data_IF_429936617281
#
_entry.id   IF_429936617281
#
_cell.length_a   1.000
_cell.length_b   1.000
_cell.length_c   1.000
_cell.angle_alpha   90.00
_cell.angle_beta   90.00
_cell.angle_gamma   90.00
#
_symmetry.space_group_name_H-M   'P 1'
#
loop_
_entity.id
_entity.type
_entity.pdbx_description
1 polymer ?
#
# COMPACT_ATOMS: atom_id res chain seq x y z
N UNK A 1 -22.07 47.81 9.74
CA UNK A 1 -22.00 46.81 10.46
C UNK A 1 -21.79 45.36 9.58
N UNK A 2 -20.43 45.09 9.93
CA UNK A 2 -19.89 44.08 9.06
C UNK A 2 -20.57 42.83 9.82
N UNK A 3 -21.56 41.76 8.78
CA UNK A 3 -21.97 40.21 9.41
C UNK A 3 -20.61 39.46 9.05
N UNK A 4 -19.92 38.64 9.82
CA UNK A 4 -19.29 37.62 10.01
C UNK A 4 -20.15 36.55 9.80
N UNK A 5 -20.07 35.72 8.16
CA UNK A 5 -20.54 34.52 8.33
C UNK A 5 -19.91 33.42 8.86
N UNK A 6 -20.22 32.86 10.24
CA UNK A 6 -19.99 31.53 10.63
C UNK A 6 -19.92 30.44 9.81
N UNK A 7 -19.04 29.96 9.01
CA UNK A 7 -19.63 28.60 8.68
C UNK A 7 -19.15 27.75 9.58
N UNK A 8 -20.03 26.84 10.36
CA UNK A 8 -20.16 25.75 10.62
C UNK A 8 -20.16 25.00 9.70
N UNK A 9 -18.93 24.23 9.67
CA UNK A 9 -18.91 22.70 9.16
C UNK A 9 -18.83 21.57 10.11
N UNK A 10 -20.12 21.20 10.39
CA UNK A 10 -20.16 19.77 10.37
C UNK A 10 -19.28 18.65 9.91
N UNK A 11 -18.47 18.54 11.19
CA UNK A 11 -17.64 17.27 10.67
C UNK A 11 -18.28 16.30 11.00
N UNK A 12 -19.47 15.62 10.21
CA UNK A 12 -20.21 14.30 10.42
C UNK A 12 -18.87 13.38 10.82
N UNK A 13 -18.33 12.53 11.91
CA UNK A 13 -17.23 11.63 11.25
C UNK A 13 -17.50 10.64 10.42
N UNK A 14 -17.12 10.93 9.45
CA UNK A 14 -16.56 9.73 8.80
C UNK A 14 -16.51 8.39 9.14
N UNK A 15 -17.03 7.44 9.53
CA UNK A 15 -16.52 6.17 10.11
C UNK A 15 -16.25 5.68 8.49
N UNK A 16 -15.00 4.77 9.18
CA UNK A 16 -13.99 3.89 8.66
C UNK A 16 -12.95 4.61 8.33
N UNK A 17 -12.38 5.93 8.35
CA UNK A 17 -11.19 6.51 8.21
C UNK A 17 -10.81 7.62 9.06
N UNK A 18 -9.20 7.65 8.85
CA UNK A 18 -8.35 8.89 9.97
C UNK A 18 -7.66 9.50 8.54
N UNK A 19 -7.46 10.79 9.33
CA UNK A 19 -6.91 11.48 8.77
C UNK A 19 -5.89 12.36 9.39
N UNK A 20 -4.45 12.33 9.27
CA UNK A 20 -3.03 13.29 9.73
C UNK A 20 -2.81 14.35 8.88
N UNK A 21 -3.20 15.01 9.68
CA UNK A 21 -2.47 16.89 8.92
C UNK A 21 -0.82 16.52 9.03
N UNK A 22 -0.24 16.88 7.20
CA UNK A 22 1.09 17.25 7.24
C UNK A 22 1.50 18.80 8.00
N UNK A 23 2.78 18.58 8.31
CA UNK A 23 3.30 19.35 8.68
C UNK A 23 4.07 20.26 7.34
N UNK A 24 5.98 20.62 7.71
CA UNK A 24 5.92 21.43 6.83
C UNK A 24 7.04 20.17 6.46
N UNK A 25 7.61 20.14 5.32
CA UNK A 25 8.37 19.23 4.54
C UNK A 25 8.17 19.61 2.83
N UNK A 26 8.84 18.02 2.37
CA UNK A 26 8.74 17.81 1.05
C UNK A 26 7.63 17.41 -0.30
N UNK A 27 6.88 17.11 1.32
CA UNK A 27 5.11 16.85 0.72
C UNK A 27 4.26 17.81 0.78
N UNK A 28 4.55 18.68 1.66
CA UNK A 28 3.36 20.24 1.93
C UNK A 28 2.61 20.15 0.69
N UNK A 29 1.27 19.93 1.05
CA UNK A 29 -0.04 20.45 0.30
C UNK A 29 -0.14 19.53 -1.28
N UNK A 30 0.76 17.82 -0.44
CA UNK A 30 0.20 17.00 -1.72
C UNK A 30 -0.83 16.00 -0.34
N UNK A 31 -1.71 15.59 -1.12
CA UNK A 31 -2.49 14.80 -0.52
C UNK A 31 -2.94 12.76 -0.98
N UNK A 32 -1.98 12.48 0.38
CA UNK A 32 -1.80 10.71 -0.21
C UNK A 32 -3.14 9.99 0.72
N UNK A 33 -3.64 8.73 -0.70
CA UNK A 33 -4.99 8.50 0.36
C UNK A 33 -4.29 7.01 0.44
N UNK A 34 -4.54 5.88 1.70
CA UNK A 34 -3.97 4.88 1.79
C UNK A 34 -5.60 4.19 1.66
N UNK A 35 -5.70 3.11 0.70
CA UNK A 35 -6.31 1.89 1.06
C UNK A 35 -6.29 1.00 1.64
N UNK A 36 -6.99 -0.06 2.85
CA UNK A 36 -6.39 -0.72 3.85
C UNK A 36 -7.31 -1.47 4.21
N UNK A 37 -7.26 -2.83 3.31
CA UNK A 37 -8.40 -3.90 3.58
C UNK A 37 -7.49 -4.95 3.43
N UNK A 38 -7.08 -5.86 4.08
CA UNK A 38 -6.46 -7.49 3.96
C UNK A 38 -6.57 -7.98 5.18
N UNK A 39 -6.94 -9.05 5.24
CA UNK A 39 -7.06 -10.41 6.19
C UNK A 39 -6.05 -11.03 6.49
N UNK A 40 -4.72 -11.19 6.05
CA UNK A 40 -3.71 -11.70 6.42
C UNK A 40 -2.64 -11.21 6.79
N UNK A 41 -2.27 -9.95 5.89
CA UNK A 41 -0.91 -8.90 6.20
C UNK A 41 -0.64 -7.79 6.96
N UNK A 42 -1.44 -7.32 7.54
CA UNK A 42 -2.18 -6.54 8.58
C UNK A 42 -1.68 -4.95 7.81
N UNK A 43 -2.49 -4.69 6.22
CA UNK A 43 -2.71 -3.51 6.33
C UNK A 43 -3.35 -2.61 6.99
N UNK A 44 -4.03 -2.58 7.53
CA UNK A 44 -4.85 -1.73 8.73
C UNK A 44 -3.82 -1.19 10.23
N UNK A 45 -2.35 -2.03 10.18
CA UNK A 45 -1.31 -1.67 11.00
C UNK A 45 0.03 -0.95 9.83
N UNK A 46 0.12 -1.42 8.51
CA UNK A 46 0.83 -0.97 7.82
C UNK A 46 0.41 0.35 7.14
N UNK A 47 -0.44 0.67 7.07
CA UNK A 47 -1.07 1.97 6.03
C UNK A 47 -0.65 3.06 6.96
N UNK A 48 -1.32 2.85 8.09
CA UNK A 48 -1.42 4.16 9.05
C UNK A 48 -0.04 4.31 9.95
N UNK A 49 0.84 3.26 10.07
CA UNK A 49 2.38 3.49 10.01
C UNK A 49 3.31 4.18 9.50
N UNK A 50 2.76 3.95 7.47
CA UNK A 50 3.43 4.67 6.57
C UNK A 50 2.90 6.04 6.38
N UNK A 51 1.65 6.11 6.61
CA UNK A 51 0.96 7.41 6.90
C UNK A 51 1.23 8.48 7.92
N UNK A 52 1.53 8.13 8.71
CA UNK A 52 1.87 8.85 10.55
C UNK A 52 3.73 9.10 9.86
N UNK A 53 4.38 8.08 9.53
CA UNK A 53 6.05 8.85 9.07
C UNK A 53 5.66 9.65 7.55
N UNK A 54 5.14 9.77 6.66
CA UNK A 54 4.83 10.59 5.48
C UNK A 54 4.11 12.03 5.90
N UNK A 55 3.42 12.06 7.30
CA UNK A 55 2.72 13.13 8.12
C UNK A 55 3.58 13.82 8.69
N UNK A 56 4.01 13.01 9.60
CA UNK A 56 4.73 13.67 10.90
C UNK A 56 6.33 14.47 10.01
N UNK A 57 7.02 13.53 9.32
CA UNK A 57 8.44 13.54 8.72
C UNK A 57 9.13 14.33 7.30
N UNK A 58 7.09 13.85 7.16
CA UNK A 58 7.48 14.40 5.46
C UNK A 58 6.58 15.63 5.01
N UNK A 59 5.57 15.90 5.71
CA UNK A 59 4.35 17.08 5.43
C UNK A 59 3.67 16.70 4.33
N UNK A 60 3.40 15.12 4.41
CA UNK A 60 1.88 15.02 3.64
C UNK A 60 1.04 15.09 4.14
N UNK A 61 -0.45 15.49 3.41
CA UNK A 61 -1.51 15.26 4.49
C UNK A 61 -1.52 14.14 3.83
N UNK A 62 -2.36 12.81 4.60
CA UNK A 62 -2.30 11.21 4.31
C UNK A 62 -4.12 11.19 5.16
N UNK A 63 -4.77 10.16 4.41
CA UNK A 63 -5.67 10.10 4.84
C UNK A 63 -5.86 8.17 4.64
N UNK A 64 -5.92 8.02 5.89
CA UNK A 64 -6.49 5.79 5.46
C UNK A 64 -7.38 5.57 5.80
N UNK A 65 -8.26 4.85 4.77
CA UNK A 65 -9.21 4.70 4.64
C UNK A 65 -9.40 2.76 5.04
N UNK A 66 -10.17 2.52 6.04
CA UNK A 66 -10.35 0.87 6.23
C UNK A 66 -11.26 0.10 6.08
N UNK A 67 -11.49 -1.16 6.07
CA UNK A 67 -12.24 -2.23 5.80
C UNK A 67 -13.22 -1.92 7.07
N UNK A 68 -14.45 -1.77 7.43
CA UNK A 68 -15.18 -1.99 8.84
C UNK A 68 -16.03 -3.19 8.46
N UNK A 69 -16.61 -3.12 9.87
CA UNK A 69 -17.60 -3.77 10.50
C UNK A 69 -18.77 -2.70 10.27
N UNK A 70 -20.62 -3.41 10.59
CA UNK A 70 -21.11 -2.79 10.48
C UNK A 70 -21.72 -1.84 11.81
N UNK A 71 -20.54 -2.07 12.64
CA UNK A 71 -20.55 -1.15 14.09
C UNK A 71 -19.42 0.12 13.61
N UNK A 72 -18.73 -0.34 12.83
CA UNK A 72 -17.18 0.67 12.19
C UNK A 72 -16.28 0.74 12.72
N UNK A 73 -16.23 -0.47 13.38
CA UNK A 73 -14.49 -1.28 13.98
C UNK A 73 -13.94 -1.65 12.84
N UNK A 74 -12.36 -1.30 12.52
CA UNK A 74 -11.88 -1.42 11.54
C UNK A 74 -11.68 -3.59 11.32
N UNK A 75 -11.98 -3.60 10.31
CA UNK A 75 -12.35 -5.43 9.64
C UNK A 75 -11.45 -5.31 9.04
N UNK A 76 -10.58 -6.52 9.07
CA UNK A 76 -9.55 -6.76 7.58
C UNK A 76 -9.97 -7.71 7.01
N UNK A 77 -9.94 -7.19 6.08
CA UNK A 77 -10.38 -7.65 4.50
C UNK A 77 -11.83 -7.30 4.55
N UNK A 78 -12.30 -6.82 4.90
CA UNK A 78 -14.00 -6.08 4.57
C UNK A 78 -14.48 -5.45 3.79
N UNK A 79 -15.28 -5.69 2.77
CA UNK A 79 -15.62 -4.77 1.63
C UNK A 79 -16.68 -4.22 2.12
N UNK A 80 -16.39 -3.37 2.94
CA UNK A 80 -17.10 -1.85 3.17
C UNK A 80 -15.62 -0.63 3.55
N UNK A 81 -15.59 0.55 2.69
CA UNK A 81 -14.26 1.03 2.98
C UNK A 81 -15.41 2.59 2.88
N UNK A 82 -15.20 3.01 3.57
CA UNK A 82 -16.21 4.47 3.73
C UNK A 82 -15.20 6.09 3.38
N UNK A 83 -15.54 6.86 2.56
CA UNK A 83 -14.31 7.89 2.97
C UNK A 83 -13.50 7.73 1.50
N UNK A 84 -14.06 6.89 0.52
CA UNK A 84 -13.34 6.23 -0.59
C UNK A 84 -13.61 8.02 -1.61
N UNK A 85 -14.17 8.78 -1.64
CA UNK A 85 -14.39 9.60 -1.99
C UNK A 85 -13.25 10.85 -2.13
N UNK A 86 -12.28 10.58 -1.47
CA UNK A 86 -11.15 11.44 -0.89
C UNK A 86 -10.45 10.83 -1.95
N UNK A 87 -10.30 9.66 -2.73
CA UNK A 87 -9.46 9.82 -3.77
C UNK A 87 -9.88 10.72 -4.98
N UNK A 88 -10.99 11.71 -5.42
CA UNK A 88 -11.58 12.63 -5.88
C UNK A 88 -10.13 13.60 -5.88
N UNK A 89 -9.94 13.62 -5.10
CA UNK A 89 -8.96 14.96 -4.73
C UNK A 89 -7.27 14.70 -4.36
N UNK A 90 -7.01 13.39 -3.98
CA UNK A 90 -5.79 12.63 -3.85
C UNK A 90 -4.94 13.07 -5.12
N UNK A 91 -3.13 13.18 -4.82
CA UNK A 91 -2.07 13.32 -5.78
C UNK A 91 -1.53 12.23 -5.97
N UNK A 92 -1.52 11.03 -4.63
CA UNK A 92 -1.20 9.38 -4.61
C UNK A 92 -2.27 8.66 -3.90
N UNK A 93 -2.72 7.25 -4.58
CA UNK A 93 -3.58 6.40 -3.74
C UNK A 93 -2.53 5.41 -3.67
N UNK A 94 -2.36 4.73 -2.50
CA UNK A 94 -1.62 3.43 -1.60
C UNK A 94 -2.78 2.79 -1.10
N UNK A 95 -2.73 1.50 -2.30
CA UNK A 95 -3.26 0.61 -2.30
C UNK A 95 -3.04 -1.06 -1.14
N UNK A 96 -3.25 -1.72 0.06
CA UNK A 96 -2.92 -3.02 0.19
C UNK A 96 -4.43 -3.34 0.88
N UNK A 97 -4.90 -4.28 -0.34
CA UNK A 97 -5.80 -4.50 -0.34
C UNK A 97 -6.08 -5.66 -0.59
N UNK A 98 -7.23 -7.21 -0.14
CA UNK A 98 -6.79 -8.53 -0.56
C UNK A 98 -8.81 -8.89 -1.22
N UNK A 99 -8.98 -9.21 -2.08
CA UNK A 99 -10.05 -9.62 -2.60
C UNK A 99 -11.82 -9.33 -2.28
N UNK A 100 -11.45 -8.16 -2.42
CA UNK A 100 -12.81 -7.15 -2.27
C UNK A 100 -13.68 -7.35 -3.41
N UNK A 101 -14.41 -6.89 -2.41
CA UNK A 101 -15.96 -6.92 -3.57
C UNK A 101 -16.97 -5.97 -3.09
N UNK A 102 -16.24 -4.10 -2.80
CA UNK A 102 -17.10 -3.67 -2.77
C UNK A 102 -18.37 -2.90 -3.23
N UNK A 103 -19.38 -2.44 -2.62
CA UNK A 103 -20.27 -2.16 -3.47
C UNK A 103 -20.06 -1.01 -4.59
N UNK A 104 -21.02 -0.98 -5.27
CA UNK A 104 -20.65 -0.11 -6.52
C UNK A 104 -20.93 1.07 -6.56
N UNK A 105 -21.22 2.11 -5.30
CA UNK A 105 -20.82 3.38 -5.29
C UNK A 105 -19.51 3.69 -4.80
N UNK A 106 -18.91 2.81 -3.74
CA UNK A 106 -17.96 2.62 -2.95
C UNK A 106 -16.61 2.39 -4.26
N UNK A 107 -16.84 1.59 -5.39
CA UNK A 107 -15.95 1.35 -6.18
C UNK A 107 -15.75 2.09 -7.15
N UNK A 108 -17.01 3.05 -7.30
CA UNK A 108 -16.74 4.31 -8.46
C UNK A 108 -15.12 5.18 -8.24
N UNK A 109 -14.95 5.25 -7.01
CA UNK A 109 -14.18 6.39 -6.71
C UNK A 109 -13.08 5.99 -6.80
N UNK A 110 -12.62 4.28 -6.82
CA UNK A 110 -11.42 2.98 -7.33
C UNK A 110 -11.00 3.63 -8.82
N UNK A 111 -12.56 3.14 -9.78
CA UNK A 111 -12.41 3.53 -11.13
C UNK A 111 -12.78 4.77 -11.66
N UNK A 112 -12.71 5.58 -11.14
CA UNK A 112 -12.98 7.17 -11.37
C UNK A 112 -11.50 7.60 -10.89
N UNK A 113 -9.98 7.18 -10.11
CA UNK A 113 -9.27 7.73 -9.50
C UNK A 113 -7.85 7.01 -10.66
N UNK A 114 -8.29 5.69 -10.97
CA UNK A 114 -7.87 5.00 -12.41
C UNK A 114 -7.99 5.99 -13.50
N UNK A 115 -9.04 6.23 -14.07
CA UNK A 115 -9.64 6.21 -15.14
C UNK A 115 -9.41 7.83 -15.68
N UNK A 116 -8.89 8.52 -13.84
CA UNK A 116 -8.17 9.89 -14.47
C UNK A 116 -7.27 9.96 -14.45
N UNK A 117 -6.12 9.01 -14.46
CA UNK A 117 -4.97 8.21 -14.62
C UNK A 117 -4.18 8.95 -12.94
N UNK A 118 -4.52 8.69 -11.74
CA UNK A 118 -4.00 9.07 -10.51
C UNK A 118 -2.50 7.98 -10.44
N UNK A 119 -1.77 8.42 -9.81
CA UNK A 119 -0.55 7.65 -9.58
C UNK A 119 -1.13 6.43 -8.54
N UNK A 120 -0.19 5.11 -8.34
CA UNK A 120 -0.58 4.47 -7.32
C UNK A 120 0.59 3.71 -6.78
N UNK A 121 1.05 3.58 -5.97
CA UNK A 121 1.53 2.55 -4.89
C UNK A 121 0.40 1.19 -4.27
N UNK A 122 0.80 0.30 -5.05
CA UNK A 122 0.29 -0.91 -4.95
C UNK A 122 1.58 -1.82 -3.84
N UNK A 123 1.04 -2.32 -2.59
CA UNK A 123 1.60 -3.13 -1.63
C UNK A 123 0.69 -4.46 -1.89
N UNK A 124 1.93 -5.31 -1.53
CA UNK A 124 1.79 -6.62 -1.13
C UNK A 124 0.16 -7.26 -2.30
N UNK A 125 -0.84 -7.78 -1.33
CA UNK A 125 -1.80 -8.57 -1.39
C UNK A 125 -2.66 -7.19 -2.49
N UNK A 126 -2.52 -6.53 -3.11
CA UNK A 126 -3.10 -5.74 -4.16
C UNK A 126 -2.89 -6.18 -5.67
N UNK A 127 -2.07 -7.06 -5.94
CA UNK A 127 -1.92 -7.68 -7.18
C UNK A 127 -3.45 -8.71 -7.38
N UNK A 128 -4.02 -8.58 -6.04
CA UNK A 128 -5.52 -9.74 -6.29
C UNK A 128 -6.33 -8.78 -5.61
N UNK A 129 -6.62 -7.44 -5.13
CA UNK A 129 -7.18 -6.35 -4.07
C UNK A 129 -7.96 -6.37 -4.33
N UNK A 130 -8.84 -7.57 -5.60
CA UNK A 130 -10.77 -6.95 -5.90
C UNK A 130 -10.93 -8.71 -6.59
N UNK A 131 -12.08 -9.04 -6.07
CA UNK A 131 -12.76 -10.47 -6.36
C UNK A 131 -14.45 -10.67 -6.43
N UNK A 132 -14.38 -9.80 -7.59
CA UNK A 132 -15.82 -9.37 -8.14
C UNK A 132 -16.50 -10.32 -9.17
N UNK A 133 -17.58 -10.92 -8.39
CA UNK A 133 -18.66 -11.70 -9.60
C UNK A 133 -18.97 -11.40 -10.90
N UNK A 134 -19.03 -12.47 -11.79
CA UNK A 134 -18.96 -11.91 -13.20
C UNK A 134 -20.44 -11.46 -13.16
N UNK A 135 -20.61 -10.50 -14.28
CA UNK A 135 -21.80 -9.45 -14.53
C UNK A 135 -22.17 -8.62 -13.39
N UNK A 136 -21.28 -8.31 -12.53
CA UNK A 136 -21.35 -7.31 -11.56
C UNK A 136 -20.52 -5.76 -12.41
N UNK A 137 -21.53 -4.44 -12.01
CA UNK A 137 -20.52 -3.28 -12.72
C UNK A 137 -19.27 -3.17 -13.27
N UNK A 138 -18.19 -3.43 -11.95
CA UNK A 138 -16.90 -3.64 -11.80
C UNK A 138 -16.61 -4.74 -12.08
N UNK A 139 -17.32 -5.81 -12.91
CA UNK A 139 -16.46 -7.37 -12.88
C UNK A 139 -15.15 -6.94 -13.38
N UNK A 140 -14.69 -6.34 -14.38
CA UNK A 140 -13.38 -6.09 -15.04
C UNK A 140 -12.09 -5.74 -14.11
N UNK A 141 -12.39 -5.59 -13.23
CA UNK A 141 -11.01 -5.06 -11.77
C UNK A 141 -10.99 -6.38 -11.35
N UNK A 142 -11.86 -7.64 -11.37
CA UNK A 142 -11.28 -9.15 -10.45
C UNK A 142 -10.25 -9.28 -11.11
N UNK A 143 -9.48 -9.85 -10.17
CA UNK A 143 -8.09 -10.34 -10.79
C UNK A 143 -7.62 -11.48 -11.47
N UNK A 144 -8.83 -12.20 -11.93
CA UNK A 144 -9.06 -13.71 -12.88
C UNK A 144 -9.85 -12.74 -14.04
N UNK A 145 -10.12 -11.42 -14.03
CA UNK A 145 -11.20 -11.30 -15.24
C UNK A 145 -10.26 -11.55 -16.45
N UNK A 146 -11.40 -12.17 -17.46
CA UNK A 146 -11.28 -13.09 -18.68
C UNK A 146 -11.30 -12.15 -19.86
N UNK A 147 -11.75 -10.86 -19.75
CA UNK A 147 -11.87 -10.08 -21.04
C UNK A 147 -10.61 -9.58 -21.44
N UNK A 148 -10.57 -9.59 -22.69
CA UNK A 148 -9.61 -9.08 -23.80
C UNK A 148 -9.14 -7.95 -23.02
N UNK A 149 -10.01 -6.70 -23.15
CA UNK A 149 -9.75 -5.54 -22.81
C UNK A 149 -9.43 -4.98 -21.70
N UNK A 150 -9.23 -6.12 -20.64
CA UNK A 150 -8.79 -5.62 -19.09
C UNK A 150 -8.10 -7.15 -18.45
N UNK A 151 -7.63 -7.77 -19.01
CA UNK A 151 -6.90 -9.45 -19.24
C UNK A 151 -6.23 -9.30 -17.20
N UNK A 152 -6.96 -10.23 -17.03
CA UNK A 152 -6.63 -10.64 -15.54
C UNK A 152 -6.37 -9.06 -14.06
N UNK A 153 -7.62 -8.51 -14.88
CA UNK A 153 -8.00 -7.24 -13.92
C UNK A 153 -7.19 -6.14 -12.91
N UNK A 154 -7.30 -5.53 -12.24
CA UNK A 154 -6.61 -4.29 -11.72
C UNK A 154 -5.20 -4.89 -11.62
N UNK A 155 -4.96 -5.35 -10.88
CA UNK A 155 -3.35 -6.18 -10.37
C UNK A 155 -2.99 -6.10 -11.86
N UNK A 156 -3.10 -6.81 -12.73
CA UNK A 156 -2.11 -7.38 -14.36
C UNK A 156 -2.36 -5.60 -14.50
N UNK A 157 -3.06 -5.09 -14.76
CA UNK A 157 -3.61 -3.89 -15.82
C UNK A 157 -3.06 -2.58 -14.91
N UNK A 158 -2.68 -2.56 -13.90
CA UNK A 158 -2.36 -1.37 -13.40
C UNK A 158 -1.19 -1.53 -12.38
N UNK A 159 -0.91 -2.71 -11.31
CA UNK A 159 0.36 -3.17 -10.89
C UNK A 159 1.17 -3.37 -12.09
N UNK A 160 0.75 -3.97 -13.00
CA UNK A 160 1.58 -5.22 -13.50
C UNK A 160 1.93 -6.55 -13.37
N UNK A 161 1.35 -7.16 -12.08
CA UNK A 161 1.36 -8.43 -11.93
C UNK A 161 -0.10 -8.52 -10.80
N UNK A 162 -0.91 -9.90 -11.76
CA UNK A 162 -1.76 -10.34 -10.93
C UNK A 162 -1.13 -11.35 -9.71
N UNK A 163 -2.14 -11.82 -9.05
CA UNK A 163 -1.85 -13.40 -8.08
C UNK A 163 -1.80 -14.39 -8.66
N UNK A 164 -0.42 -14.55 -8.97
CA UNK A 164 0.07 -16.13 -9.57
C UNK A 164 0.49 -17.28 -8.20
N UNK A 165 1.01 -16.78 -7.26
CA UNK A 165 1.61 -17.73 -6.15
C UNK A 165 2.56 -17.58 -5.14
N UNK A 166 2.33 -18.36 -4.41
CA UNK A 166 3.77 -17.84 -3.31
C UNK A 166 5.30 -18.22 -3.93
N UNK A 167 6.02 -17.62 -3.86
CA UNK A 167 7.28 -18.04 -4.57
C UNK A 167 8.25 -18.89 -3.56
N UNK A 168 8.01 -20.14 -2.59
CA UNK A 168 8.51 -20.48 -1.73
C UNK A 168 7.44 -20.95 -0.46
N UNK A 169 7.57 -20.95 0.11
CA UNK A 169 6.52 -21.63 1.52
C UNK A 169 6.30 -20.37 2.46
N UNK A 170 5.28 -19.95 2.25
CA UNK A 170 4.64 -18.87 3.33
C UNK A 170 4.75 -19.05 4.61
N UNK A 171 4.92 -18.13 5.49
CA UNK A 171 4.74 -18.67 6.90
C UNK A 171 5.95 -19.67 7.71
N UNK A 172 7.14 -19.85 6.25
CA UNK A 172 7.95 -20.53 6.93
C UNK A 172 9.81 -20.16 6.34
N UNK A 173 9.07 -19.32 5.44
CA UNK A 173 10.27 -19.38 4.67
C UNK A 173 10.21 -17.53 4.56
N UNK A 174 11.29 -16.81 5.60
CA UNK A 174 11.32 -15.44 5.33
C UNK A 174 11.80 -14.92 3.77
N UNK A 175 11.86 -13.52 3.76
CA UNK A 175 12.70 -13.25 2.08
C UNK A 175 13.47 -12.21 2.36
N UNK A 176 14.66 -12.28 1.79
CA UNK A 176 15.62 -11.11 1.99
C UNK A 176 15.39 -10.54 0.48
N UNK A 177 15.16 -8.97 0.65
CA UNK A 177 15.06 -8.14 -0.46
C UNK A 177 16.36 -7.75 -0.85
N UNK A 178 16.98 -8.19 -2.56
CA UNK A 178 18.15 -7.90 -3.15
C UNK A 178 17.44 -7.42 -3.92
N UNK A 179 18.56 -5.99 -3.90
CA UNK A 179 18.89 -4.89 -5.07
C UNK A 179 19.21 -5.17 -6.07
N UNK A 180 18.79 -4.86 -7.21
CA UNK A 180 19.10 -5.00 -8.83
C UNK A 180 20.30 -3.63 -8.76
N UNK A 181 21.53 -4.62 -8.77
CA UNK A 181 22.52 -3.82 -9.18
C UNK A 181 22.91 -3.22 -10.28
N UNK A 182 22.23 -3.20 -11.65
CA UNK A 182 21.71 -2.18 -12.88
C UNK A 182 20.97 -0.81 -12.49
N UNK A 183 20.25 -0.75 -11.35
CA UNK A 183 19.26 -0.13 -11.04
C UNK A 183 19.96 0.57 -9.55
N UNK A 184 21.67 0.55 -9.18
CA UNK A 184 21.67 1.71 -8.01
C UNK A 184 21.90 2.91 -8.39
N UNK A 185 21.58 3.70 -9.49
CA UNK A 185 21.59 5.23 -9.20
C UNK A 185 20.13 5.61 -9.68
N UNK A 186 19.10 4.22 -9.13
CA UNK A 186 17.60 4.91 -9.22
C UNK A 186 17.61 5.69 -8.00
N UNK A 187 16.95 6.51 -8.33
CA UNK A 187 16.46 7.57 -7.13
C UNK A 187 15.80 6.87 -5.58
N UNK A 188 14.86 5.83 -6.61
CA UNK A 188 14.38 4.83 -5.10
C UNK A 188 15.17 4.01 -4.49
N UNK A 189 16.06 3.74 -5.05
CA UNK A 189 17.17 2.88 -3.67
C UNK A 189 18.24 3.96 -3.14
N UNK A 190 18.23 5.42 -2.92
CA UNK A 190 19.31 6.25 -2.61
C UNK A 190 18.61 5.62 -0.73
N UNK A 191 19.95 5.44 -0.20
CA UNK A 191 19.98 5.40 1.36
C UNK A 191 19.44 3.19 1.91
N UNK A 192 19.11 3.21 0.67
CA UNK A 192 18.60 1.54 0.71
C UNK A 192 19.97 0.60 0.77
N UNK A 193 20.01 -0.03 2.19
CA UNK A 193 20.77 -1.18 1.96
C UNK A 193 20.58 -2.39 1.71
N UNK A 194 21.15 -3.13 0.75
CA UNK A 194 20.52 -4.60 0.41
C UNK A 194 20.55 -5.66 1.47
N UNK A 195 19.67 -6.68 0.88
CA UNK A 195 19.12 -7.64 1.57
C UNK A 195 18.49 -7.29 3.05
N UNK A 196 17.40 -6.55 2.66
CA UNK A 196 16.18 -6.06 3.49
C UNK A 196 15.48 -7.88 3.71
N UNK A 197 15.27 -7.81 5.39
CA UNK A 197 14.74 -8.53 5.61
C UNK A 197 13.02 -8.38 5.67
N UNK A 198 12.17 -9.42 5.25
CA UNK A 198 10.78 -9.07 4.82
C UNK A 198 10.22 -10.96 5.35
N UNK A 199 9.60 -10.49 6.71
CA UNK A 199 8.83 -11.36 6.81
C UNK A 199 7.98 -12.65 5.90
N UNK A 200 6.93 -11.76 5.25
CA UNK A 200 5.91 -12.16 4.43
C UNK A 200 6.81 -13.04 3.86
N UNK A 201 6.47 -14.37 2.74
CA UNK A 201 6.94 -15.30 2.27
C UNK A 201 7.15 -14.64 0.65
N UNK A 202 7.81 -14.48 -0.37
CA UNK A 202 8.08 -14.28 -1.57
C UNK A 202 6.53 -14.70 -2.24
N UNK A 203 6.63 -13.97 -3.25
CA UNK A 203 5.36 -14.07 -4.69
C UNK A 203 5.96 -14.59 -5.39
N UNK A 204 5.89 -15.15 -6.39
CA UNK A 204 6.12 -14.74 -7.57
C UNK A 204 6.09 -13.57 -8.70
N UNK A 205 6.69 -12.72 -8.90
CA UNK A 205 6.87 -11.90 -10.18
C UNK A 205 7.19 -12.08 -11.35
N UNK A 206 6.56 -11.50 -12.09
CA UNK A 206 6.76 -11.66 -13.06
C UNK A 206 6.38 -10.45 -14.43
N UNK A 207 7.21 -9.44 -14.02
CA UNK A 207 7.75 -8.12 -14.69
C UNK A 207 7.50 -8.28 -16.26
N UNK A 208 6.72 -7.31 -17.20
CA UNK A 208 7.19 -6.85 -18.66
C UNK A 208 8.20 -5.99 -18.47
N UNK A 209 8.77 -5.90 -20.21
CA UNK A 209 9.81 -5.68 -20.76
C UNK A 209 9.80 -3.79 -20.45
N UNK A 210 8.44 -3.49 -20.15
CA UNK A 210 8.11 -2.20 -20.02
C UNK A 210 8.49 -1.38 -18.43
N UNK A 211 8.73 -2.60 -17.54
CA UNK A 211 8.72 -2.11 -16.46
C UNK A 211 10.64 -1.71 -15.73
N UNK A 212 10.85 -1.22 -15.02
CA UNK A 212 12.23 -0.74 -14.15
C UNK A 212 12.07 -1.94 -12.87
N UNK A 213 12.30 -3.05 -12.55
CA UNK A 213 12.73 -4.01 -11.80
C UNK A 213 13.51 -3.40 -10.78
N UNK A 214 13.38 -2.93 -9.48
CA UNK A 214 14.15 -2.52 -8.88
C UNK A 214 14.81 -3.41 -7.60
N UNK A 215 14.06 -4.62 -7.00
CA UNK A 215 14.61 -5.28 -6.30
C UNK A 215 14.21 -6.62 -6.65
N UNK A 216 15.01 -7.99 -6.11
CA UNK A 216 14.16 -9.04 -6.44
C UNK A 216 14.26 -9.68 -4.99
N UNK A 217 13.08 -10.77 -4.62
CA UNK A 217 12.82 -11.71 -3.30
C UNK A 217 14.00 -12.75 -3.43
N UNK A 218 14.49 -13.12 -2.71
CA UNK A 218 14.83 -14.68 -1.94
C UNK A 218 14.43 -15.00 -1.46
N UNK A 219 13.67 -16.24 -1.35
CA UNK A 219 13.41 -17.33 -0.28
C UNK A 219 14.61 -17.64 0.95
N UNK A 220 14.53 -17.49 2.21
CA UNK A 220 15.24 -18.40 2.82
C UNK A 220 14.55 -19.78 3.42
N UNK A 221 15.33 -20.75 4.20
CA UNK A 221 15.11 -21.45 5.11
C UNK A 221 15.03 -21.57 6.33
N UNK A 222 14.16 -20.37 6.37
CA UNK A 222 13.73 -20.26 7.80
C UNK A 222 13.31 -18.65 7.73
N UNK A 223 12.91 -18.10 9.31
CA UNK A 223 12.00 -16.99 9.46
C UNK A 223 12.95 -15.69 10.61
N UNK A 224 14.63 -16.03 9.69
CA UNK A 224 14.85 -15.17 10.49
C UNK A 224 15.92 -14.72 9.86
N UNK A 225 16.96 -13.36 9.83
CA UNK A 225 17.64 -12.86 9.09
C UNK A 225 19.09 -13.66 8.75
N UNK A 226 19.93 -14.59 9.66
CA UNK A 226 20.45 -15.37 9.36
C UNK A 226 20.56 -16.66 8.89
N UNK A 227 18.95 -16.97 7.70
CA UNK A 227 18.52 -18.36 7.53
C UNK A 227 18.98 -17.72 6.14
N UNK A 228 19.81 -19.03 6.09
CA UNK A 228 20.30 -19.77 4.40
C UNK A 228 19.36 -19.19 3.56
N UNK A 229 20.23 -18.79 1.98
CA UNK A 229 19.00 -18.88 1.07
C UNK A 229 18.52 -20.25 0.75
N UNK A 230 16.99 -20.21 0.11
CA UNK A 230 16.84 -21.62 -0.19
C UNK A 230 17.88 -21.80 -1.85
N UNK A 231 17.95 -22.95 -1.75
CA UNK A 231 19.50 -23.27 -3.02
C UNK A 231 18.61 -23.60 -4.13
N UNK A 232 17.31 -24.15 -3.71
CA UNK A 232 16.21 -24.43 -5.00
C UNK A 232 15.74 -23.34 -5.90
N UNK A 233 15.56 -21.77 -5.08
CA UNK A 233 15.00 -20.74 -5.85
C UNK A 233 16.11 -19.39 -5.62
N UNK A 234 15.87 -19.29 -7.21
CA UNK A 234 16.30 -17.99 -7.60
C UNK A 234 15.32 -17.18 -7.35
N UNK A 235 16.36 -15.76 -7.28
CA UNK A 235 15.86 -14.32 -6.75
C UNK A 235 14.24 -14.41 -7.85
N UNK A 236 13.17 -14.05 -7.36
CA UNK A 236 11.93 -13.87 -7.91
C UNK A 236 11.55 -12.10 -7.82
N UNK A 237 11.48 -11.23 -9.33
CA UNK A 237 11.21 -9.92 -8.96
C UNK A 237 10.19 -9.61 -7.80
N UNK A 238 10.28 -8.41 -7.44
CA UNK A 238 9.36 -7.99 -6.30
C UNK A 238 9.03 -6.76 -6.19
N UNK A 239 10.57 -5.57 -6.74
CA UNK A 239 10.04 -4.17 -6.66
C UNK A 239 9.90 -3.72 -7.93
N UNK A 240 8.95 -2.74 -8.96
CA UNK A 240 9.52 -2.44 -9.36
C UNK A 240 8.44 -1.09 -10.03
N UNK A 241 8.95 -0.20 -11.24
CA UNK A 241 8.26 1.00 -11.27
C UNK A 241 7.62 0.22 -13.20
N UNK A 242 6.10 1.08 -13.16
CA UNK A 242 5.76 1.17 -14.51
C UNK A 242 5.01 2.48 -14.86
N UNK A 243 4.04 2.44 -15.81
CA UNK A 243 3.43 3.32 -16.11
C UNK A 243 2.21 2.55 -17.01
N UNK A 244 0.60 3.19 -16.44
CA UNK A 244 -0.24 2.56 -17.03
C UNK A 244 -1.13 3.70 -17.37
N UNK A 245 -1.43 3.14 -18.86
CA UNK A 245 -2.85 4.64 -19.69
C UNK A 245 -3.92 4.73 -19.03
N UNK A 246 -4.40 5.49 -18.61
CA UNK A 246 -5.54 6.03 -18.18
C UNK A 246 -6.29 6.16 -19.27
N UNK A 247 -7.51 6.66 -19.50
CA UNK A 247 -9.12 6.62 -20.48
C UNK A 247 -8.15 7.77 -21.53
N UNK A 248 -8.11 9.08 -20.70
CA UNK A 248 -7.76 9.83 -21.30
C UNK A 248 -6.18 9.83 -21.92
N UNK A 249 -5.51 8.88 -22.30
CA UNK A 249 -4.20 8.57 -22.66
C UNK A 249 -2.77 9.54 -21.75
N UNK A 250 -3.70 9.94 -20.30
CA UNK A 250 -2.64 10.23 -19.23
C UNK A 250 -1.84 9.04 -19.25
N UNK A 251 -0.13 8.86 -18.98
CA UNK A 251 0.50 7.64 -18.31
C UNK A 251 0.97 8.09 -16.53
N UNK A 252 0.14 6.93 -16.32
CA UNK A 252 -0.30 7.32 -14.99
C UNK A 252 1.12 6.54 -13.72
N UNK A 253 2.33 6.89 -13.49
CA UNK A 253 3.24 6.26 -12.20
C UNK A 253 3.34 5.33 -11.26
N UNK A 254 3.22 4.16 -11.32
CA UNK A 254 3.55 3.21 -10.58
C UNK A 254 4.37 2.64 -10.14
N UNK A 255 4.47 2.59 -8.65
CA UNK A 255 5.22 1.77 -7.82
C UNK A 255 4.53 0.26 -7.34
N UNK A 256 5.00 -0.65 -7.50
CA UNK A 256 4.56 -1.71 -6.95
C UNK A 256 5.48 -2.85 -5.88
N UNK A 257 5.21 -2.97 -4.84
CA UNK A 257 5.85 -4.35 -4.06
C UNK A 257 4.95 -5.49 -3.80
N UNK A 258 5.71 -6.61 -4.44
CA UNK A 258 5.11 -7.70 -3.58
C UNK A 258 5.50 -7.73 -2.38
N UNK A 259 5.84 -7.51 -1.29
CA UNK A 259 5.58 -7.39 -0.15
C UNK A 259 4.94 -6.17 0.85
N UNK A 260 4.60 -6.03 1.87
CA UNK A 260 4.60 -4.78 2.83
C UNK A 260 3.86 -5.48 4.01
N UNK A 261 3.94 -6.72 4.62
CA UNK A 261 3.35 -7.32 5.63
C UNK A 261 3.32 -6.26 6.53
N UNK A 262 2.91 -6.05 7.54
CA UNK A 262 3.07 -5.30 8.65
C UNK A 262 4.49 -5.64 9.44
N UNK A 263 4.49 -6.77 10.01
CA UNK A 263 6.11 -6.71 10.74
C UNK A 263 7.11 -6.42 9.04
N UNK A 264 6.96 -6.36 7.81
CA UNK A 264 8.52 -6.35 6.88
C UNK A 264 9.26 -4.69 7.12
N UNK A 265 7.90 -3.64 7.72
CA UNK A 265 8.23 -2.08 7.78
C UNK A 265 8.81 -2.16 9.16
N UNK A 266 9.91 -3.50 9.97
CA UNK A 266 10.85 -3.15 11.00
C UNK A 266 11.91 -3.15 10.23
N UNK A 267 12.24 -3.82 9.19
CA UNK A 267 13.51 -3.94 8.90
C UNK A 267 13.20 -1.93 8.13
N UNK A 268 14.43 -1.71 8.59
CA UNK A 268 14.44 -0.06 8.14
C UNK A 268 15.10 0.19 6.49
N UNK A 269 15.85 -0.62 5.99
CA UNK A 269 15.85 -0.66 4.40
C UNK A 269 14.62 -0.97 4.05
N UNK A 270 14.10 -1.98 4.13
CA UNK A 270 12.78 -1.98 3.22
C UNK A 270 11.42 -0.99 3.45
N UNK A 271 11.12 -0.01 5.17
CA UNK A 271 10.71 1.04 5.09
C UNK A 271 11.32 1.97 4.03
N UNK A 272 12.38 2.12 4.02
CA UNK A 272 13.09 3.06 3.32
C UNK A 272 12.63 2.96 1.79
N UNK A 273 12.89 1.85 1.34
CA UNK A 273 12.05 1.34 -0.07
C UNK A 273 11.27 1.86 -0.46
N UNK A 274 9.87 1.24 0.28
CA UNK A 274 8.61 1.82 0.38
C UNK A 274 8.21 3.26 0.20
N UNK A 275 8.85 3.92 1.13
CA UNK A 275 8.94 5.35 1.61
C UNK A 275 9.45 6.21 0.01
N UNK A 276 10.29 6.01 -0.31
CA UNK A 276 11.19 6.48 -1.62
C UNK A 276 10.42 5.96 -2.93
N UNK A 277 9.77 4.98 -3.04
CA UNK A 277 8.84 4.33 -4.20
C UNK A 277 7.48 5.57 -4.02
N UNK A 278 7.13 5.96 -2.86
CA UNK A 278 6.16 6.68 -2.76
C UNK A 278 6.26 8.40 -3.20
N UNK A 279 7.55 8.86 -3.16
CA UNK A 279 7.80 9.95 -3.01
C UNK A 279 8.14 9.98 -4.50
N UNK A 280 9.00 8.94 -5.25
CA UNK A 280 9.02 8.89 -6.50
C UNK A 280 7.15 8.58 -7.75
N UNK A 281 6.71 8.02 -6.96
CA UNK A 281 4.93 7.58 -7.35
C UNK A 281 4.45 9.25 -7.27
N UNK A 282 4.64 10.03 -6.43
CA UNK A 282 4.20 11.17 -5.98
C UNK A 282 4.57 12.67 -7.11
N UNK A 283 5.79 11.81 -7.84
CA UNK A 283 6.61 13.14 -8.70
C UNK A 283 7.44 13.79 -7.92
N UNK A 284 7.83 13.36 -6.98
CA UNK A 284 8.57 13.94 -5.94
C UNK A 284 10.80 13.45 -5.83
N UNK A 285 10.80 12.77 -6.97
CA UNK A 285 12.17 11.98 -7.03
C UNK A 285 13.13 13.09 -6.53
N UNK A 286 13.45 13.96 -6.95
CA UNK A 286 13.91 15.11 -6.50
C UNK A 286 14.12 15.39 -4.96
N UNK A 287 13.40 14.95 -4.46
CA UNK A 287 13.35 15.55 -3.25
C UNK A 287 13.80 14.07 -1.95
N UNK A 288 13.90 12.87 -2.81
CA UNK A 288 14.29 11.84 -2.28
C UNK A 288 15.49 11.69 -1.41
N UNK A 289 16.06 11.96 -0.38
CA UNK A 289 16.96 12.06 0.23
C UNK A 289 17.37 10.61 0.97
N UNK A 290 18.50 10.07 1.16
CA UNK A 290 19.30 8.67 1.72
C UNK A 290 18.77 8.75 3.21
N UNK A 291 18.98 9.90 3.69
CA UNK A 291 18.79 9.73 5.22
C UNK A 291 17.91 10.64 6.10
N UNK A 292 16.93 11.09 4.97
CA UNK A 292 15.22 11.02 5.51
C UNK A 292 14.87 10.53 6.62
N UNK A 293 14.56 11.23 7.41
CA UNK A 293 13.80 10.34 8.91
C UNK A 293 12.56 9.18 8.65
N UNK A 294 12.73 8.02 8.66
CA UNK A 294 11.82 7.17 8.78
C UNK A 294 11.60 6.79 9.51
N UNK A 295 11.54 6.82 10.79
CA UNK A 295 11.30 6.39 12.18
C UNK A 295 9.76 5.91 12.39
N UNK A 296 9.08 5.22 13.13
CA UNK A 296 8.02 5.07 13.26
C UNK A 296 7.44 6.17 13.78
N UNK A 297 6.34 6.50 13.96
CA UNK A 297 5.48 7.82 14.98
C UNK A 297 4.72 7.08 15.53
N UNK A 298 4.63 7.22 17.12
CA UNK A 298 4.34 6.33 18.05
C UNK A 298 4.14 5.51 17.95
N UNK A 299 3.97 4.47 19.21
CA UNK A 299 4.58 3.24 18.96
C UNK A 299 3.67 2.17 17.60
N UNK A 300 4.81 1.40 17.09
CA UNK A 300 4.92 0.06 16.66
C UNK A 300 5.22 -0.98 16.72
N UNK A 301 4.46 -2.08 17.36
CA UNK A 301 4.35 -3.27 17.46
C UNK A 301 3.75 -4.36 16.41
N UNK A 302 4.14 -4.67 15.41
CA UNK A 302 2.68 -4.90 14.89
C UNK A 302 2.40 -6.41 15.43
N UNK A 303 1.16 -6.87 14.89
CA UNK A 303 0.74 -7.73 15.55
C UNK A 303 1.45 -8.84 14.12
N UNK A 304 1.57 -10.55 14.92
CA UNK A 304 1.91 -11.46 13.65
C UNK A 304 0.48 -11.50 12.74
N UNK A 305 1.62 -11.54 11.50
CA UNK A 305 0.69 -11.43 10.22
C UNK A 305 -0.05 -13.33 10.10
N UNK A 306 -1.00 -13.48 9.94
CA UNK A 306 -1.90 -14.24 9.64
C UNK A 306 -3.30 -14.20 9.37
N UNK A 307 -4.05 -15.52 9.18
CA UNK A 307 -5.34 -15.62 9.10
C UNK A 307 -6.01 -15.56 10.48
N UNK A 308 -6.93 -14.08 10.81
CA UNK A 308 -7.74 -14.64 12.28
C UNK A 308 -7.33 -14.36 12.98
N UNK A 309 -5.89 -13.01 13.35
CA UNK A 309 -4.89 -12.89 14.38
C UNK A 309 -5.08 -10.68 14.44
N UNK A 310 -5.66 -10.50 13.42
CA UNK A 310 -5.70 -9.03 13.93
C UNK A 310 -6.59 -8.61 14.97
N UNK A 311 -6.20 -7.46 15.45
CA UNK A 311 -6.64 -6.38 16.73
C UNK A 311 -8.04 -6.70 16.45
N UNK A 312 -8.82 -6.71 17.34
CA UNK A 312 -10.73 -6.64 17.30
C UNK A 312 -10.86 -5.10 18.12
N UNK A 313 -12.11 -4.82 17.55
CA UNK A 313 -12.93 -3.81 18.37
C UNK A 313 -11.99 -2.29 18.17
N UNK A 314 -11.06 -2.08 17.13
CA UNK A 314 -10.61 -0.77 17.37
C UNK A 314 -11.42 -0.16 16.22
N UNK A 315 -11.50 1.43 16.43
CA UNK A 315 -12.17 1.83 15.67
C UNK A 315 -11.08 2.99 14.73
N UNK A 316 -11.17 3.55 13.91
CA UNK A 316 -10.23 4.53 13.36
C UNK A 316 -9.93 5.54 13.93
N UNK A 317 -11.09 6.25 15.01
CA UNK A 317 -10.51 7.13 15.66
C UNK A 317 -10.13 6.84 16.57
N UNK A 318 -9.67 5.85 17.39
CA UNK A 318 -9.01 5.22 18.34
C UNK A 318 -7.11 5.29 17.81
N UNK A 319 -6.76 5.40 16.39
CA UNK A 319 -5.99 5.92 16.14
C UNK A 319 -5.71 7.23 15.52
N UNK A 320 -6.86 8.46 16.53
CA UNK A 320 -6.77 9.78 15.50
C UNK A 320 -5.11 10.11 15.95
N UNK A 321 -4.83 9.81 17.26
CA UNK A 321 -4.01 10.86 18.56
C UNK A 321 -2.20 10.17 17.51
N UNK A 322 -1.55 10.51 16.70
CA UNK A 322 -0.48 9.86 15.77
C UNK A 322 0.17 9.20 16.62
N UNK A 323 0.76 10.14 18.24
CA UNK A 323 1.54 9.42 19.32
C UNK A 323 0.32 8.07 19.64
N UNK A 324 -0.22 7.59 20.03
CA UNK A 324 -1.27 6.31 20.15
C UNK A 324 -0.11 5.43 19.81
N UNK A 325 -0.06 4.29 20.52
CA UNK A 325 0.31 2.95 19.94
C UNK A 325 -0.86 2.51 18.82
N UNK A 326 -0.45 2.11 17.27
CA UNK A 326 -1.08 1.03 16.77
C UNK A 326 -1.82 -0.15 16.93
N UNK A 327 -2.94 -0.14 16.20
CA UNK A 327 -3.86 -1.20 17.11
C UNK A 327 -3.89 -1.40 18.26
N UNK A 328 -4.28 -0.46 18.88
CA UNK A 328 -4.22 -0.71 20.56
C UNK A 328 -4.99 -2.33 20.98
N UNK A 329 -4.54 -2.66 21.79
CA UNK A 329 -5.03 -3.97 22.50
C UNK A 329 -5.90 -3.31 23.01
N UNK A 330 -7.70 -3.14 23.48
CA UNK A 330 -8.57 -3.38 24.36
C UNK A 330 -8.49 -4.85 24.89
#
# INVERSE_FOLDING_TARGET
MKFIYLFLFSLFPVFGQITYQGGDGPGKGKHIVFVASDHEYRAEETCPALARILAQHQGFKTTVLFGVDGKGHIDAGASDINGLEALKDADLMVIFARFLDLPDDQMKHISDYVERGGPIVGLRTSSHAFKIPKGKAYSKFDFQYGGKEYEKGFGHQILGNTWVGHYGRNHKQATQIQLIKEQKDNPILRGVGDNALCMAGAYVGIPDDTFTVLTASQPLNGMTKDAEADPKKKPSPSTWTRHYKSKDGKKARVFHSTQGASQDLLDSNYRRLIINGIFWAAGLEDQIKGDAKIDFVGTYNPTRFGFGGEVKEVKPQDLADINSPLMPKK
#
